data_IF_602894154242
#
_entry.id   IF_602894154242
#
_cell.length_a   1.000
_cell.length_b   1.000
_cell.length_c   1.000
_cell.angle_alpha   90.00
_cell.angle_beta   90.00
_cell.angle_gamma   90.00
#
_symmetry.space_group_name_H-M   'P 1'
#
loop_
_entity.id
_entity.type
_entity.pdbx_description
1 polymer ?
#
# COMPACT_ATOMS: atom_id res chain seq x y z
N UNK A 1 19.78 -6.22 27.23
CA UNK A 1 20.53 -6.59 25.79
C UNK A 1 19.04 -6.11 25.00
N UNK A 2 19.32 -5.17 23.48
CA UNK A 2 18.46 -5.00 22.52
C UNK A 2 17.89 -5.97 21.95
N UNK A 3 16.35 -5.67 21.38
CA UNK A 3 15.99 -7.01 20.66
C UNK A 3 15.71 -6.10 19.41
N UNK A 4 16.11 -6.73 18.49
CA UNK A 4 16.01 -6.51 17.11
C UNK A 4 15.04 -6.87 16.39
N UNK A 5 14.01 -6.35 14.86
CA UNK A 5 13.21 -6.63 14.59
C UNK A 5 12.89 -5.34 13.35
N UNK A 6 11.87 -5.80 12.17
CA UNK A 6 11.63 -5.14 10.96
C UNK A 6 10.25 -4.78 11.32
N UNK A 7 9.77 -4.10 10.75
CA UNK A 7 8.81 -3.23 11.00
C UNK A 7 6.95 -3.91 10.16
N UNK A 8 7.76 -4.85 9.29
CA UNK A 8 6.37 -5.66 8.91
C UNK A 8 6.64 -6.50 7.15
N UNK A 9 6.94 -5.07 6.19
CA UNK A 9 7.28 -5.15 5.03
C UNK A 9 8.68 -5.86 4.56
N UNK A 10 8.79 -6.46 4.22
CA UNK A 10 9.87 -7.28 3.74
C UNK A 10 9.96 -7.29 2.31
N UNK A 11 11.56 -7.26 1.58
CA UNK A 11 11.46 -7.54 -0.02
C UNK A 11 10.95 -8.61 -0.43
N UNK A 12 10.68 -8.70 -1.95
CA UNK A 12 10.68 -10.00 -2.35
C UNK A 12 11.73 -10.63 -3.36
N UNK A 13 11.99 -11.92 -3.09
CA UNK A 13 13.15 -12.60 -3.56
C UNK A 13 13.60 -12.14 -5.33
N UNK A 14 12.64 -12.13 -5.78
CA UNK A 14 12.64 -12.34 -7.17
C UNK A 14 12.07 -10.82 -8.17
N UNK A 15 11.03 -10.23 -7.34
CA UNK A 15 10.20 -9.18 -7.56
C UNK A 15 10.45 -7.37 -6.73
N UNK A 16 12.32 -7.24 -6.69
CA UNK A 16 12.33 -5.84 -6.17
C UNK A 16 11.27 -4.40 -6.84
N UNK A 17 11.34 -4.45 -8.19
CA UNK A 17 11.08 -3.07 -8.57
C UNK A 17 9.39 -3.64 -8.51
N UNK A 18 8.38 -4.22 -8.26
CA UNK A 18 6.87 -4.19 -8.63
C UNK A 18 6.07 -4.10 -7.19
N UNK A 19 6.18 -2.86 -6.68
CA UNK A 19 5.80 -2.35 -5.45
C UNK A 19 3.88 -1.79 -5.87
N UNK A 20 3.82 -1.47 -6.85
CA UNK A 20 2.98 -0.49 -7.02
C UNK A 20 1.57 -1.16 -7.53
N UNK A 21 1.77 -2.13 -7.96
CA UNK A 21 0.29 -3.33 -8.24
C UNK A 21 0.76 -4.76 -8.21
N UNK A 22 0.40 -5.11 -6.98
CA UNK A 22 0.48 -6.23 -6.63
C UNK A 22 -0.72 -7.59 -7.67
N UNK A 23 -0.43 -8.08 -8.54
CA UNK A 23 -1.88 -9.52 -9.26
C UNK A 23 -2.22 -10.34 -7.79
N UNK A 24 -3.32 -10.49 -7.39
CA UNK A 24 -4.05 -11.13 -6.74
C UNK A 24 -3.29 -12.54 -6.50
N UNK A 25 -2.48 -13.25 -5.80
CA UNK A 25 -1.56 -14.19 -5.28
C UNK A 25 -2.57 -14.79 -4.71
N UNK A 26 -2.72 -16.18 -5.45
CA UNK A 26 -2.97 -17.60 -4.19
C UNK A 26 -2.46 -18.04 -2.99
N UNK A 27 -3.43 -18.36 -2.19
CA UNK A 27 -2.95 -19.18 -1.11
C UNK A 27 -1.48 -19.41 -0.66
N UNK A 28 -1.21 -20.39 -1.42
CA UNK A 28 0.64 -21.46 -2.07
C UNK A 28 1.22 -20.03 -2.36
N UNK A 29 0.95 -19.23 -2.92
CA UNK A 29 1.80 -18.31 -3.62
C UNK A 29 2.54 -17.42 -2.08
N UNK A 30 1.28 -16.75 -1.78
CA UNK A 30 1.27 -16.31 -0.57
C UNK A 30 2.36 -16.62 0.75
N UNK A 31 2.02 -17.93 0.54
CA UNK A 31 2.75 -19.44 1.92
C UNK A 31 4.36 -19.07 1.45
N UNK A 32 4.02 -19.73 0.32
CA UNK A 32 5.91 -19.04 -0.60
C UNK A 32 6.67 -18.15 0.00
N UNK A 33 5.58 -17.10 -0.27
CA UNK A 33 6.36 -15.72 0.18
C UNK A 33 6.88 -15.63 1.62
N UNK A 34 6.03 -15.92 2.67
CA UNK A 34 6.29 -16.03 3.69
C UNK A 34 7.11 -16.76 4.15
N UNK A 35 7.35 -18.02 3.78
CA UNK A 35 8.08 -18.91 3.99
C UNK A 35 9.58 -18.60 3.98
N UNK A 36 9.98 -18.05 2.64
CA UNK A 36 11.12 -16.99 2.22
C UNK A 36 11.71 -16.13 2.94
N UNK A 37 10.38 -15.25 3.22
CA UNK A 37 10.68 -13.92 4.55
C UNK A 37 11.35 -14.74 5.60
N UNK A 38 10.16 -15.26 6.37
CA UNK A 38 10.63 -16.07 7.63
C UNK A 38 12.14 -16.50 7.69
N UNK A 39 12.44 -17.42 6.66
CA UNK A 39 13.85 -18.31 6.81
C UNK A 39 14.80 -17.03 6.59
N UNK A 40 14.81 -16.00 5.94
CA UNK A 40 15.65 -14.87 5.68
C UNK A 40 16.35 -14.30 7.17
N UNK A 41 14.87 -13.79 7.49
CA UNK A 41 14.53 -12.92 8.71
C UNK A 41 15.55 -13.72 9.98
N UNK A 42 15.28 -15.37 10.14
CA UNK A 42 15.60 -16.25 11.17
C UNK A 42 16.98 -16.60 11.05
N UNK A 43 17.99 -16.43 9.50
CA UNK A 43 19.29 -16.67 9.29
C UNK A 43 20.19 -15.35 9.67
N UNK A 44 19.41 -13.88 9.13
CA UNK A 44 20.29 -12.97 9.95
C UNK A 44 20.37 -13.08 11.12
N UNK A 45 19.41 -13.84 12.31
CA UNK A 45 19.19 -13.82 13.44
C UNK A 45 18.67 -12.50 13.97
N UNK A 46 17.64 -12.17 13.92
CA UNK A 46 16.47 -11.10 14.53
C UNK A 46 16.02 -12.00 15.53
N UNK A 47 15.53 -11.07 16.15
CA UNK A 47 14.83 -11.73 17.90
C UNK A 47 13.40 -11.47 17.59
N UNK A 48 12.52 -10.88 16.55
CA UNK A 48 11.52 -10.71 16.12
C UNK A 48 11.23 -10.77 14.43
N UNK A 49 10.42 -11.75 14.41
CA UNK A 49 10.02 -11.46 12.36
C UNK A 49 8.80 -11.15 12.14
N UNK A 50 8.62 -11.45 10.60
CA UNK A 50 7.37 -10.76 10.13
C UNK A 50 7.00 -11.56 8.87
N UNK A 51 6.11 -11.55 8.80
CA UNK A 51 5.70 -12.53 7.54
C UNK A 51 5.93 -11.78 5.92
N UNK A 52 6.38 -10.65 6.58
CA UNK A 52 7.15 -10.04 5.27
C UNK A 52 6.01 -9.12 4.59
N UNK A 53 4.58 -9.42 4.41
CA UNK A 53 3.17 -8.87 3.77
C UNK A 53 3.82 -8.65 2.14
N UNK A 54 4.34 -9.54 1.71
CA UNK A 54 4.77 -9.39 0.01
C UNK A 54 3.48 -10.13 -0.63
N UNK A 55 2.69 -10.42 -0.41
CA UNK A 55 1.12 -10.71 -0.75
C UNK A 55 0.55 -9.25 -0.44
N UNK A 56 0.89 -8.51 0.27
CA UNK A 56 -0.50 -7.46 0.07
C UNK A 56 -0.06 -6.29 -0.52
N UNK A 57 -1.24 -5.81 -1.26
CA UNK A 57 -0.44 -4.52 -2.61
C UNK A 57 -0.09 -3.24 -1.85
N UNK A 58 -1.14 -2.81 -0.86
CA UNK A 58 -1.20 -1.78 -0.15
C UNK A 58 -1.90 -1.85 0.99
N UNK A 59 -1.46 -1.26 2.04
CA UNK A 59 -1.99 -1.88 3.70
C UNK A 59 -3.72 -1.09 3.39
N UNK A 60 -4.27 -0.47 2.97
CA UNK A 60 -5.06 0.05 3.43
C UNK A 60 -5.80 -0.58 2.30
N UNK A 61 -5.55 -1.11 0.79
CA UNK A 61 -6.16 -1.67 -0.14
C UNK A 61 -6.67 -3.29 0.13
N UNK A 62 -5.76 -3.94 1.03
CA UNK A 62 -5.80 -4.86 1.58
C UNK A 62 -7.12 -5.69 2.03
N UNK A 63 -7.60 -3.99 3.08
CA UNK A 63 -8.59 -4.11 3.97
C UNK A 63 -9.65 -3.60 3.71
N UNK A 64 -9.78 -3.02 2.49
CA UNK A 64 -10.66 -2.27 1.84
C UNK A 64 -11.40 -3.40 1.01
N UNK A 65 -10.65 -4.45 0.81
CA UNK A 65 -11.37 -5.30 -0.22
C UNK A 65 -11.95 -6.52 0.73
N UNK A 66 -11.81 -6.57 1.89
CA UNK A 66 -12.65 -7.08 3.22
C UNK A 66 -13.42 -6.81 4.47
N UNK A 67 -13.89 -5.38 3.99
CA UNK A 67 -14.70 -4.40 4.19
C UNK A 67 -16.03 -4.83 4.20
N UNK A 68 -17.42 -5.25 4.45
CA UNK A 68 -18.38 -4.98 3.98
C UNK A 68 -18.74 -3.44 4.23
N UNK A 69 -19.65 -2.84 3.17
CA UNK A 69 -20.21 -1.45 2.92
C UNK A 69 -18.60 -0.47 2.24
N UNK A 70 -17.51 -1.33 1.57
CA UNK A 70 -16.33 -0.98 1.32
C UNK A 70 -16.97 -0.82 -0.52
N UNK A 71 -17.04 0.16 -1.29
CA UNK A 71 -16.76 -0.01 -2.68
C UNK A 71 -15.84 0.18 -3.33
N UNK A 72 -14.71 -0.62 -3.42
CA UNK A 72 -12.96 -0.58 -3.86
C UNK A 72 -13.46 -0.35 -5.38
N UNK A 73 -14.21 -1.47 -5.91
CA UNK A 73 -14.46 -1.53 -7.54
C UNK A 73 -15.00 -0.09 -8.19
N UNK A 74 -15.62 0.61 -7.92
CA UNK A 74 -16.74 1.29 -8.39
C UNK A 74 -15.88 2.64 -7.47
N UNK A 75 -14.90 3.55 -7.65
CA UNK A 75 -14.24 4.24 -7.27
C UNK A 75 -14.46 5.76 -7.65
N UNK A 76 -14.54 6.62 -7.07
CA UNK A 76 -14.85 7.95 -7.16
C UNK A 76 -13.75 8.83 -7.06
N UNK A 77 -12.92 9.05 -8.25
CA UNK A 77 -12.24 10.49 -8.54
C UNK A 77 -12.68 12.03 -7.91
N UNK A 78 -11.82 12.19 -6.51
CA UNK A 78 -11.95 13.69 -6.07
C UNK A 78 -10.90 14.27 -6.32
N UNK A 79 -11.06 15.38 -6.56
CA UNK A 79 -9.92 16.49 -7.23
C UNK A 79 -9.59 17.06 -5.84
N UNK A 80 -8.76 17.19 -5.32
CA UNK A 80 -8.31 18.17 -3.91
C UNK A 80 -7.66 19.40 -4.45
N UNK A 81 -8.24 20.49 -4.09
CA UNK A 81 -7.21 21.87 -4.09
C UNK A 81 -5.80 21.72 -3.73
N UNK A 82 -4.72 22.78 -4.44
CA UNK A 82 -3.32 22.48 -3.80
C UNK A 82 -3.53 22.50 -2.18
N UNK A 83 -4.42 22.85 -1.18
CA UNK A 83 -4.41 22.86 -0.19
C UNK A 83 -3.80 23.94 0.47
N UNK A 84 -3.21 25.29 -0.01
CA UNK A 84 -2.36 26.00 0.56
C UNK A 84 -2.32 26.80 -0.44
N UNK A 85 -1.27 27.83 -0.20
CA UNK A 85 -1.30 29.14 -1.20
C UNK A 85 0.36 28.84 -1.74
N UNK A 86 -0.29 29.21 -3.70
CA UNK A 86 1.07 29.07 -4.41
C UNK A 86 2.11 29.73 -4.64
N UNK A 87 1.67 30.49 -3.72
CA UNK A 87 2.83 32.07 -3.66
C UNK A 87 4.18 31.90 -3.29
N UNK A 88 5.34 31.60 -4.64
CA UNK A 88 6.06 31.79 -4.81
C UNK A 88 7.12 30.21 -4.90
N UNK A 89 5.89 29.53 -4.93
CA UNK A 89 6.11 27.60 -5.08
C UNK A 89 6.54 27.98 -6.89
N UNK A 90 7.50 27.20 -7.22
CA UNK A 90 8.39 26.72 -8.60
C UNK A 90 7.45 25.59 -8.99
N UNK A 91 6.27 26.24 -9.96
CA UNK A 91 5.13 25.25 -10.54
C UNK A 91 5.87 24.39 -11.39
N UNK A 92 7.08 24.75 -12.21
CA UNK A 92 7.62 24.22 -13.81
C UNK A 92 8.12 22.71 -12.80
N UNK A 93 8.23 22.79 -12.09
CA UNK A 93 8.79 21.01 -11.29
C UNK A 93 7.59 20.13 -10.56
N UNK A 94 5.94 20.66 -11.33
CA UNK A 94 5.07 20.13 -10.36
C UNK A 94 4.70 19.01 -11.37
N UNK A 95 4.00 17.86 -11.01
CA UNK A 95 3.32 17.14 -12.27
C UNK A 95 2.24 17.82 -13.00
N UNK A 96 2.42 17.69 -14.49
CA UNK A 96 1.21 18.55 -15.31
C UNK A 96 0.05 18.53 -14.85
N UNK A 97 -0.67 17.15 -14.14
CA UNK A 97 -1.81 17.30 -13.90
C UNK A 97 -2.08 18.51 -12.50
N UNK A 98 -1.54 18.78 -11.45
CA UNK A 98 -1.10 19.96 -10.86
C UNK A 98 -1.64 20.82 -11.51
N UNK A 99 -0.95 21.66 -12.60
CA UNK A 99 -0.74 23.12 -13.12
C UNK A 99 -2.27 22.65 -14.19
N UNK A 100 -2.70 21.81 -14.66
CA UNK A 100 -3.80 21.65 -15.59
C UNK A 100 -5.00 21.41 -14.30
N UNK A 101 -5.15 21.21 -13.54
CA UNK A 101 -6.07 20.81 -12.37
C UNK A 101 -6.09 21.39 -11.18
N UNK A 102 -5.63 22.27 -10.88
CA UNK A 102 -5.11 22.83 -9.82
C UNK A 102 -5.37 22.46 -8.18
N UNK A 103 -4.25 21.12 -8.33
CA UNK A 103 -4.52 20.47 -7.49
C UNK A 103 -3.87 18.88 -7.68
N UNK A 104 -3.97 17.83 -6.77
CA UNK A 104 -3.60 16.33 -6.85
C UNK A 104 -5.32 15.36 -6.76
N UNK A 105 -5.54 14.35 -7.89
CA UNK A 105 -6.86 13.89 -7.78
C UNK A 105 -6.34 12.16 -7.32
N UNK A 106 -7.23 12.10 -6.29
CA UNK A 106 -7.18 10.93 -6.16
C UNK A 106 -8.55 9.78 -6.50
N UNK A 107 -7.82 8.72 -6.33
CA UNK A 107 -9.26 7.59 -6.74
C UNK A 107 -9.76 7.00 -5.18
N UNK A 108 -10.82 7.37 -5.19
CA UNK A 108 -11.65 7.28 -3.32
C UNK A 108 -12.66 5.89 -3.64
N UNK A 109 -12.30 4.80 -2.87
CA UNK A 109 -13.23 3.56 -2.04
C UNK A 109 -14.55 4.64 -1.88
N UNK A 110 -15.49 4.38 -1.98
CA UNK A 110 -17.03 4.91 -2.17
C UNK A 110 -17.40 3.89 -1.05
N UNK A 111 -18.37 4.31 0.09
CA UNK A 111 -19.12 3.58 1.21
C UNK A 111 -20.37 3.55 0.75
N UNK A 112 -20.63 2.17 0.36
CA UNK A 112 -22.39 1.86 0.01
C UNK A 112 -23.21 1.62 1.18
N UNK A 113 -22.75 1.75 2.72
CA UNK A 113 -23.63 1.08 3.32
C UNK A 113 -22.83 0.95 4.88
N UNK A 114 -23.29 0.77 5.82
CA UNK A 114 -22.73 0.84 7.14
C UNK A 114 -21.57 0.11 7.34
N UNK A 115 -20.22 0.57 7.58
CA UNK A 115 -19.21 -0.44 7.81
C UNK A 115 -19.11 -0.96 8.90
N UNK A 116 -19.20 -2.18 8.74
CA UNK A 116 -18.84 -3.55 9.60
C UNK A 116 -17.95 -3.99 9.58
N UNK A 117 -17.18 -4.70 10.82
CA UNK A 117 -16.67 -5.87 10.48
C UNK A 117 -16.74 -6.89 10.57
N UNK A 118 -16.22 -7.67 9.71
CA UNK A 118 -16.64 -9.19 10.21
C UNK A 118 -16.34 -9.58 11.54
#
# INVERSE_FOLDING_TARGET
MLKTTVVGSYPRKNKPKDTLRKPTVSDDEAMNMIKWAVDDQCNIGLDIITDGEAYRENMYWFYQLRLDGVDSLNKKHKQFTVGGSMEGVDLSKVHDLVKEKGGFGIECSVINGKVENP
#
